data_IF_385169856327
#
_entry.id   IF_385169856327
#
_cell.length_a   1.000
_cell.length_b   1.000
_cell.length_c   1.000
_cell.angle_alpha   90.00
_cell.angle_beta   90.00
_cell.angle_gamma   90.00
#
_symmetry.space_group_name_H-M   'P 1'
#
loop_
_entity.id
_entity.type
_entity.pdbx_description
1 polymer ?
#
# COMPACT_ATOMS: atom_id res chain seq x y z
N UNK A 1 -8.96 -5.54 -5.14
CA UNK A 1 -7.86 -6.48 -4.89
C UNK A 1 -7.19 -5.86 -3.16
N UNK A 2 -6.29 -7.00 -2.58
CA UNK A 2 -6.18 -6.11 -1.36
C UNK A 2 -4.51 -6.64 -1.28
N UNK A 3 -3.50 -5.43 -1.20
CA UNK A 3 -2.33 -5.69 -0.99
C UNK A 3 -1.38 -4.77 -0.20
N UNK A 4 -0.10 -4.51 0.42
CA UNK A 4 0.91 -3.96 0.72
C UNK A 4 1.28 -2.94 -0.31
N UNK A 5 1.19 -1.74 0.65
CA UNK A 5 2.07 -0.72 -0.01
C UNK A 5 2.64 0.32 0.64
N UNK A 6 3.90 0.68 0.18
CA UNK A 6 4.63 2.04 0.16
C UNK A 6 3.86 3.55 0.26
N UNK A 7 4.13 4.25 1.41
CA UNK A 7 3.28 4.98 1.27
C UNK A 7 4.67 5.98 0.32
N UNK A 8 4.30 6.87 -0.61
CA UNK A 8 4.93 7.55 -1.88
C UNK A 8 5.22 8.83 -0.73
N UNK A 9 4.69 9.36 0.32
CA UNK A 9 5.00 10.53 0.93
C UNK A 9 5.77 10.41 2.14
N UNK A 10 5.76 8.97 2.40
CA UNK A 10 6.66 8.47 3.66
C UNK A 10 7.01 6.99 3.49
N UNK A 11 8.67 6.58 2.56
CA UNK A 11 8.88 5.30 2.48
C UNK A 11 9.35 4.64 3.44
N UNK A 12 9.06 5.22 4.67
CA UNK A 12 9.01 4.48 5.78
C UNK A 12 7.80 3.22 6.40
N UNK A 13 6.70 3.64 5.77
CA UNK A 13 5.53 3.46 6.00
C UNK A 13 5.03 2.19 5.23
N UNK A 14 4.73 1.56 5.31
CA UNK A 14 3.59 0.39 4.82
C UNK A 14 2.64 -0.04 4.80
N UNK A 15 1.48 0.16 4.20
CA UNK A 15 0.38 0.17 4.36
C UNK A 15 -0.28 -1.31 4.04
N UNK A 16 -1.32 -1.58 4.69
CA UNK A 16 -2.73 -2.21 3.82
C UNK A 16 -3.07 -1.04 2.90
N UNK A 17 -3.52 -2.11 1.34
CA UNK A 17 -3.90 -0.96 0.58
C UNK A 17 -5.04 -1.83 -0.35
N UNK A 18 -5.59 -1.11 -0.74
CA UNK A 18 -6.73 -1.58 -2.00
C UNK A 18 -6.57 -1.36 -3.34
N UNK A 19 -6.52 -1.88 -4.13
CA UNK A 19 -6.74 -1.51 -6.03
C UNK A 19 -7.91 -1.04 -5.94
N UNK A 20 -8.56 0.18 -6.56
CA UNK A 20 -9.54 0.76 -6.57
C UNK A 20 -10.07 0.43 -8.30
N UNK A 21 -9.07 0.87 -9.04
CA UNK A 21 -9.21 0.74 -10.60
C UNK A 21 -7.41 0.49 -11.16
N UNK A 22 -7.45 -0.32 -12.33
CA UNK A 22 -6.34 -0.01 -13.40
C UNK A 22 -6.78 0.18 -14.36
N UNK A 23 -5.78 1.32 -15.08
CA UNK A 23 -5.31 1.92 -16.40
C UNK A 23 -4.33 1.60 -16.83
N UNK A 24 -4.57 0.63 -18.04
CA UNK A 24 -3.20 0.17 -18.32
C UNK A 24 -2.26 -0.90 -17.61
N UNK A 25 -1.50 0.06 -17.63
CA UNK A 25 0.13 -0.75 -16.62
C UNK A 25 -0.01 0.26 -15.37
N UNK A 26 -1.08 0.87 -14.81
CA UNK A 26 -0.91 1.28 -13.83
C UNK A 26 -2.15 1.51 -12.61
N UNK A 27 -1.78 1.55 -11.38
CA UNK A 27 -2.66 0.84 -10.71
C UNK A 27 -3.18 2.41 -9.58
N UNK A 28 -4.42 2.38 -9.83
CA UNK A 28 -4.97 3.46 -8.29
C UNK A 28 -5.54 2.43 -7.05
N UNK A 29 -4.95 2.78 -5.86
CA UNK A 29 -4.97 2.37 -4.66
C UNK A 29 -4.74 3.52 -3.86
N UNK A 30 -5.63 2.75 -2.70
CA UNK A 30 -6.24 3.54 -1.83
C UNK A 30 -5.11 2.98 -0.80
N UNK A 31 -4.14 3.75 0.26
CA UNK A 31 -3.73 3.09 1.92
C UNK A 31 -4.84 3.47 2.51
N UNK A 32 -4.84 2.34 3.52
CA UNK A 32 -5.90 2.09 4.62
C UNK A 32 -4.82 1.76 6.15
N UNK A 33 -4.83 2.77 7.11
CA UNK A 33 -6.73 3.21 7.41
C UNK A 33 -6.89 4.79 6.68
N UNK A 34 -5.50 5.10 6.19
CA UNK A 34 -5.29 6.62 6.36
C UNK A 34 -6.21 7.68 5.11
N UNK A 35 -6.60 6.39 3.79
CA UNK A 35 -7.67 6.33 3.12
C UNK A 35 -7.23 7.32 1.97
N UNK A 36 -5.56 7.92 1.70
CA UNK A 36 -4.64 8.72 1.18
C UNK A 36 -4.75 7.24 0.12
N UNK A 37 -4.82 8.11 -1.75
CA UNK A 37 -4.67 7.45 -2.95
C UNK A 37 -4.31 7.82 -3.81
N UNK A 38 -3.17 6.96 -4.51
CA UNK A 38 -1.68 7.07 -5.34
C UNK A 38 -2.06 6.20 -6.68
N UNK A 39 -1.30 6.18 -7.63
CA UNK A 39 -1.24 5.79 -8.86
C UNK A 39 0.47 5.34 -8.41
N UNK A 40 0.61 3.85 -8.72
CA UNK A 40 1.63 3.16 -9.00
C UNK A 40 1.62 2.14 -10.36
N UNK A 41 2.94 2.09 -10.85
CA UNK A 41 3.25 0.97 -11.83
C UNK A 41 2.89 0.07 -11.39
N UNK A 42 2.18 -1.11 -12.34
CA UNK A 42 1.74 -2.74 -11.92
C UNK A 42 3.12 -3.43 -11.61
N UNK A 43 4.32 -2.83 -12.15
CA UNK A 43 5.80 -3.69 -11.69
C UNK A 43 6.83 -2.41 -10.74
N UNK A 44 5.62 -1.72 -10.11
CA UNK A 44 6.66 -1.08 -8.95
C UNK A 44 7.15 -1.83 -7.57
N UNK A 45 8.22 -1.63 -7.52
CA UNK A 45 8.71 -2.51 -6.17
C UNK A 45 7.91 -1.37 -4.84
N UNK A 46 7.37 -0.87 -4.95
CA UNK A 46 6.33 -0.38 -4.06
C UNK A 46 5.33 -1.11 -3.74
N UNK A 47 4.95 -2.77 -4.37
CA UNK A 47 3.75 -3.14 -4.19
C UNK A 47 3.90 -4.17 -4.05
N UNK A 48 3.17 -5.15 -2.03
CA UNK A 48 3.38 -6.27 -2.32
C UNK A 48 2.59 -7.30 -1.72
N UNK A 49 2.78 -8.49 -2.31
CA UNK A 49 1.38 -9.24 -1.80
C UNK A 49 1.25 -9.16 -0.38
N UNK A 50 0.02 -9.22 -0.10
CA UNK A 50 -0.17 -9.57 1.10
C UNK A 50 0.05 -10.68 2.00
N UNK A 51 1.16 -10.21 3.24
CA UNK A 51 1.84 -11.19 4.06
C UNK A 51 3.46 -11.04 3.67
N UNK A 52 3.46 -9.49 3.06
CA UNK A 52 5.30 -9.72 2.48
C UNK A 52 5.70 -8.86 4.00
N UNK A 53 5.23 -8.03 4.90
CA UNK A 53 5.34 -7.46 5.73
C UNK A 53 6.05 -8.52 6.99
N UNK A 54 5.03 -9.47 7.47
CA UNK A 54 5.04 -10.68 7.96
C UNK A 54 5.98 -11.52 8.23
N UNK A 55 6.17 -12.07 6.23
CA UNK A 55 7.50 -13.12 6.26
C UNK A 55 8.92 -12.08 5.87
N UNK A 56 8.82 -10.78 5.98
CA UNK A 56 10.70 -9.79 6.02
C UNK A 56 10.56 -9.21 6.68
N UNK A 57 10.24 -9.94 7.76
CA UNK A 57 10.13 -9.47 9.57
C UNK A 57 9.98 -7.58 8.93
N UNK A 58 9.06 -6.78 8.56
CA UNK A 58 8.75 -5.47 8.08
C UNK A 58 7.81 -5.34 9.25
N UNK A 59 7.53 -4.07 9.61
CA UNK A 59 6.37 -3.50 10.44
C UNK A 59 5.06 -2.74 9.51
N UNK A 60 4.01 -3.52 9.16
CA UNK A 60 2.85 -3.28 8.53
C UNK A 60 2.44 -1.71 9.12
N UNK A 61 2.41 -0.40 9.20
CA UNK A 61 2.19 0.66 9.45
C UNK A 61 0.51 0.69 9.41
N UNK A 62 0.18 0.73 10.91
CA UNK A 62 -1.52 0.62 11.74
C UNK A 62 -1.20 2.09 12.40
N UNK A 63 -1.91 3.21 11.86
CA UNK A 63 -2.12 4.62 12.21
C UNK A 63 -2.80 4.71 13.55
N UNK A 64 -2.77 5.14 14.49
CA UNK A 64 -3.57 4.64 15.68
C UNK A 64 -5.19 6.42 15.36
N UNK A 65 -5.76 5.28 14.97
CA UNK A 65 -7.44 6.11 14.12
C UNK A 65 -8.38 6.42 15.19
N UNK A 66 -7.57 6.60 16.58
CA UNK A 66 -8.10 7.00 17.90
C UNK A 66 -8.31 8.42 18.01
N UNK A 67 -8.67 9.42 17.13
CA UNK A 67 -8.55 11.07 17.13
C UNK A 67 -9.80 11.75 16.84
#
# INVERSE_FOLDING_TARGET
MKLEAVNPLNQEEIHVASVITIVEHMLYVELLPIGEKYWYSQDSDLLFPVGWCDSNNHELHIPDTNQ
#
